data_IF_233758664435
#
_entry.id   IF_233758664435
#
_cell.length_a   1.000
_cell.length_b   1.000
_cell.length_c   1.000
_cell.angle_alpha   90.00
_cell.angle_beta   90.00
_cell.angle_gamma   90.00
#
_symmetry.space_group_name_H-M   'P 1'
#
loop_
_entity.id
_entity.type
_entity.pdbx_description
1 polymer ?
#
# COMPACT_ATOMS: atom_id res chain seq x y z
N UNK A 1 -24.43 -19.10 48.56
CA UNK A 1 -24.09 -18.47 47.04
C UNK A 1 -23.67 -20.20 46.54
N UNK A 2 -24.18 -20.53 45.45
CA UNK A 2 -23.49 -21.67 44.91
C UNK A 2 -22.85 -21.43 43.46
N UNK A 3 -21.58 -21.94 43.90
CA UNK A 3 -20.44 -21.74 42.72
C UNK A 3 -20.54 -22.31 41.50
N UNK A 4 -20.45 -21.91 40.13
CA UNK A 4 -21.27 -22.51 38.63
C UNK A 4 -20.31 -24.21 38.61
N UNK A 5 -20.91 -25.01 38.46
CA UNK A 5 -20.38 -26.26 38.58
C UNK A 5 -19.58 -26.49 36.93
N UNK A 6 -19.22 -25.44 36.54
CA UNK A 6 -18.27 -25.52 34.90
C UNK A 6 -16.81 -25.50 35.31
N UNK A 7 -16.19 -26.39 34.75
CA UNK A 7 -14.50 -26.67 35.04
C UNK A 7 -13.79 -25.02 35.15
N UNK A 8 -13.36 -24.69 36.38
CA UNK A 8 -12.44 -23.52 36.38
C UNK A 8 -13.23 -22.47 36.19
N UNK A 9 -14.70 -22.25 36.43
CA UNK A 9 -15.72 -21.42 36.56
C UNK A 9 -15.27 -20.34 37.84
N UNK A 10 -14.93 -19.18 38.03
CA UNK A 10 -15.39 -18.51 39.24
C UNK A 10 -16.38 -17.72 39.77
N UNK A 11 -17.43 -18.00 38.55
CA UNK A 11 -18.89 -16.95 38.57
C UNK A 11 -19.88 -18.31 39.38
N UNK A 12 -20.90 -17.70 39.97
CA UNK A 12 -21.40 -17.71 40.84
C UNK A 12 -23.13 -18.38 40.06
N UNK A 13 -23.75 -19.35 40.11
CA UNK A 13 -24.61 -19.94 39.80
C UNK A 13 -25.95 -19.05 39.61
N UNK A 14 -26.87 -19.20 38.49
CA UNK A 14 -28.26 -18.49 38.70
C UNK A 14 -29.06 -18.96 39.66
N UNK A 15 -29.81 -18.36 40.27
CA UNK A 15 -30.89 -18.71 41.48
C UNK A 15 -31.65 -20.06 40.93
N UNK A 16 -31.33 -21.05 41.47
CA UNK A 16 -32.00 -22.65 42.14
C UNK A 16 -31.00 -23.12 40.74
N UNK A 17 -30.07 -23.08 40.00
CA UNK A 17 -29.60 -23.55 39.21
C UNK A 17 -28.37 -24.01 39.46
N UNK A 18 -27.80 -24.63 38.77
CA UNK A 18 -26.36 -25.08 38.87
C UNK A 18 -25.07 -24.80 37.98
N UNK A 19 -25.45 -23.90 37.04
CA UNK A 19 -24.81 -23.38 36.23
C UNK A 19 -24.90 -21.82 36.17
N UNK A 20 -24.20 -20.38 35.72
CA UNK A 20 -23.95 -19.70 35.75
C UNK A 20 -24.66 -19.07 34.17
N UNK A 21 -24.97 -17.94 34.00
CA UNK A 21 -25.61 -17.50 33.06
C UNK A 21 -25.01 -17.96 31.64
N UNK A 22 -23.62 -17.72 31.69
CA UNK A 22 -22.81 -18.07 30.85
C UNK A 22 -22.53 -19.69 30.36
N UNK A 23 -22.71 -20.29 31.21
CA UNK A 23 -22.66 -22.19 30.74
C UNK A 23 -23.53 -22.66 30.53
N UNK A 24 -25.23 -22.16 31.14
CA UNK A 24 -26.45 -22.62 30.83
C UNK A 24 -26.78 -22.62 29.87
N UNK A 25 -26.39 -21.05 29.08
CA UNK A 25 -26.67 -20.41 27.42
C UNK A 25 -25.86 -21.64 26.45
N UNK A 26 -24.21 -21.78 26.88
CA UNK A 26 -23.48 -22.65 26.43
C UNK A 26 -24.22 -23.89 26.35
N UNK A 27 -24.53 -24.66 27.40
CA UNK A 27 -25.09 -26.12 27.34
C UNK A 27 -26.68 -26.59 26.51
N UNK A 28 -27.27 -25.09 26.65
CA UNK A 28 -28.68 -25.07 25.70
C UNK A 28 -28.14 -25.02 24.36
N UNK A 29 -26.98 -24.72 24.18
CA UNK A 29 -26.81 -24.35 22.75
C UNK A 29 -26.08 -25.56 22.17
N UNK A 30 -26.08 -26.62 23.06
CA UNK A 30 -25.21 -28.13 22.44
C UNK A 30 -23.86 -28.18 22.75
N UNK A 31 -23.30 -26.91 22.99
CA UNK A 31 -21.78 -27.20 23.25
C UNK A 31 -21.02 -27.70 24.47
N UNK A 32 -21.94 -28.19 25.31
CA UNK A 32 -21.27 -28.62 26.61
C UNK A 32 -20.92 -28.00 27.80
N UNK A 33 -20.79 -28.76 28.82
CA UNK A 33 -20.01 -27.87 29.47
C UNK A 33 -18.26 -28.06 29.70
N UNK A 34 -18.11 -27.07 29.98
CA UNK A 34 -16.16 -27.19 29.61
C UNK A 34 -15.29 -28.27 30.77
N UNK A 35 -14.35 -29.20 30.18
CA UNK A 35 -14.11 -30.53 30.68
C UNK A 35 -13.13 -29.70 31.83
N UNK A 36 -12.32 -30.43 32.36
CA UNK A 36 -10.98 -29.81 32.96
C UNK A 36 -10.01 -29.91 31.96
N UNK A 37 -10.08 -30.84 30.82
CA UNK A 37 -8.79 -31.24 29.46
C UNK A 37 -9.29 -29.73 29.10
N UNK A 38 -10.32 -28.85 28.69
CA UNK A 38 -10.26 -27.52 27.89
C UNK A 38 -9.11 -26.55 28.24
N UNK A 39 -8.66 -26.22 27.62
CA UNK A 39 -7.23 -24.72 27.50
C UNK A 39 -8.29 -23.71 27.44
N UNK A 40 -8.05 -22.89 28.76
CA UNK A 40 -8.44 -21.32 28.84
C UNK A 40 -7.70 -20.30 28.80
N UNK A 41 -7.80 -19.19 27.94
CA UNK A 41 -7.20 -18.15 27.55
C UNK A 41 -6.06 -18.17 28.70
N UNK A 42 -4.87 -18.19 28.44
CA UNK A 42 -3.56 -17.81 29.52
C UNK A 42 -2.96 -19.08 29.73
N UNK A 43 -3.89 -20.27 29.76
CA UNK A 43 -3.14 -21.58 29.33
C UNK A 43 -1.88 -21.57 28.91
N UNK A 44 -0.66 -22.88 28.90
CA UNK A 44 0.61 -22.86 28.65
C UNK A 44 0.01 -23.56 26.99
N UNK A 45 0.21 -22.99 25.62
CA UNK A 45 0.60 -23.52 24.67
C UNK A 45 1.21 -23.52 23.22
N UNK A 46 2.18 -24.52 23.58
CA UNK A 46 3.29 -24.79 22.72
C UNK A 46 4.26 -23.73 23.65
N UNK A 47 4.84 -22.67 22.34
CA UNK A 47 5.69 -21.68 22.78
C UNK A 47 5.31 -20.34 23.72
N UNK A 48 4.10 -20.32 23.55
CA UNK A 48 3.12 -19.24 23.88
C UNK A 48 1.74 -18.98 24.92
N UNK A 49 0.99 -19.07 24.68
CA UNK A 49 -0.33 -18.95 25.23
C UNK A 49 -1.54 -18.96 24.81
N UNK A 50 -2.40 -19.93 25.44
CA UNK A 50 -3.47 -20.01 24.67
C UNK A 50 -4.74 -19.13 24.37
N UNK A 51 -4.80 -18.56 23.39
CA UNK A 51 -5.89 -17.18 23.07
C UNK A 51 -5.23 -16.05 23.45
N UNK A 52 -3.83 -16.17 23.20
CA UNK A 52 -3.11 -14.80 23.33
C UNK A 52 -1.65 -15.18 22.52
N UNK A 53 -2.07 -13.82 21.31
CA UNK A 53 -0.56 -13.72 20.30
C UNK A 53 0.36 -13.27 21.60
N UNK A 54 1.65 -13.42 21.50
CA UNK A 54 2.80 -12.94 21.54
C UNK A 54 3.59 -12.08 20.95
N UNK A 55 2.81 -11.20 20.88
CA UNK A 55 3.35 -9.72 20.13
C UNK A 55 4.08 -8.62 20.64
N UNK A 56 5.44 -8.04 20.24
CA UNK A 56 5.91 -7.17 20.53
C UNK A 56 6.75 -6.19 19.44
N UNK A 57 7.36 -5.03 19.87
CA UNK A 57 7.94 -4.40 18.73
C UNK A 57 8.77 -5.17 17.13
N UNK A 58 9.58 -6.68 17.70
CA UNK A 58 9.90 -7.41 16.87
C UNK A 58 10.04 -8.45 15.58
N UNK A 59 8.01 -8.58 16.86
CA UNK A 59 7.23 -9.34 15.87
C UNK A 59 6.46 -9.64 16.54
N UNK A 60 5.32 -11.36 15.94
CA UNK A 60 4.64 -12.13 16.79
C UNK A 60 5.27 -13.28 16.75
N UNK A 61 5.49 -13.85 18.08
CA UNK A 61 6.20 -15.06 18.39
C UNK A 61 4.80 -16.54 17.71
N UNK A 62 5.73 -17.45 16.97
CA UNK A 62 4.93 -18.76 16.51
C UNK A 62 5.15 -19.26 17.46
N UNK A 63 3.49 -20.18 18.13
CA UNK A 63 3.11 -20.95 19.21
C UNK A 63 3.97 -22.60 19.38
N UNK A 64 4.61 -22.79 17.46
CA UNK A 64 4.95 -23.95 17.43
C UNK A 64 6.09 -23.95 17.29
N UNK A 65 7.29 -23.02 16.89
CA UNK A 65 8.52 -23.17 17.50
C UNK A 65 9.07 -22.06 17.79
N UNK A 66 9.00 -20.85 18.41
CA UNK A 66 8.89 -19.68 19.01
C UNK A 66 9.84 -18.56 18.78
N UNK A 67 10.13 -19.12 16.77
CA UNK A 67 10.40 -18.03 16.45
C UNK A 67 10.03 -16.47 16.26
N UNK A 68 9.98 -15.68 16.44
CA UNK A 68 9.58 -14.31 16.12
C UNK A 68 9.64 -13.95 14.91
N UNK A 69 8.36 -13.01 13.90
CA UNK A 69 8.10 -13.20 12.91
C UNK A 69 7.35 -12.24 12.70
N UNK A 70 7.32 -11.40 11.50
CA UNK A 70 6.51 -10.01 11.33
C UNK A 70 5.13 -10.80 10.59
N UNK A 71 5.04 -11.65 10.45
CA UNK A 71 3.97 -12.43 9.78
C UNK A 71 3.74 -14.11 10.24
N UNK A 72 2.93 -14.41 11.08
CA UNK A 72 2.79 -16.18 11.35
C UNK A 72 1.79 -16.46 10.30
N UNK A 73 1.43 -15.94 9.89
CA UNK A 73 0.40 -16.57 8.56
C UNK A 73 1.32 -17.20 7.59
N UNK A 74 1.99 -16.64 6.97
CA UNK A 74 3.38 -17.02 5.96
C UNK A 74 4.30 -18.21 6.44
N UNK A 75 4.84 -18.50 7.79
CA UNK A 75 5.52 -18.70 8.10
C UNK A 75 4.83 -20.36 8.95
N UNK A 76 4.08 -20.10 9.42
CA UNK A 76 3.02 -21.10 9.28
C UNK A 76 3.01 -22.17 8.35
N UNK A 77 2.31 -22.14 7.34
CA UNK A 77 2.20 -22.30 5.79
C UNK A 77 3.46 -22.94 5.44
N UNK A 78 4.64 -22.19 5.69
CA UNK A 78 5.81 -22.40 4.88
C UNK A 78 6.94 -23.66 5.51
N UNK A 79 6.84 -23.58 7.25
CA UNK A 79 7.87 -23.83 8.18
C UNK A 79 6.86 -25.43 8.30
N UNK A 80 5.63 -25.33 9.04
CA UNK A 80 5.04 -25.89 9.71
C UNK A 80 4.00 -27.17 8.72
N UNK A 81 3.87 -26.49 7.06
CA UNK A 81 2.83 -26.87 6.67
C UNK A 81 1.15 -27.06 7.07
N UNK A 82 0.61 -25.74 7.62
CA UNK A 82 -0.47 -25.82 8.52
C UNK A 82 -1.39 -24.49 7.61
N UNK A 83 -2.21 -24.89 7.99
CA UNK A 83 -2.94 -23.34 7.89
C UNK A 83 -3.06 -22.44 8.83
N UNK A 84 -3.53 -21.13 8.40
CA UNK A 84 -3.94 -20.61 9.32
C UNK A 84 -4.81 -20.81 10.32
N UNK A 85 -6.09 -21.08 9.52
CA UNK A 85 -7.24 -21.45 10.38
C UNK A 85 -6.90 -22.75 11.36
N UNK A 86 -6.24 -23.59 10.95
CA UNK A 86 -5.95 -24.92 12.04
C UNK A 86 -4.88 -23.86 13.12
N UNK A 87 -4.00 -23.61 12.75
CA UNK A 87 -3.11 -22.98 13.53
C UNK A 87 -4.06 -22.17 15.07
N UNK A 88 -4.82 -21.35 14.21
CA UNK A 88 -5.96 -20.57 15.14
C UNK A 88 -7.01 -21.74 16.02
N UNK A 89 -7.23 -22.83 15.44
CA UNK A 89 -7.89 -23.10 16.61
C UNK A 89 -7.43 -23.94 17.51
N UNK A 90 -5.69 -24.59 17.06
CA UNK A 90 -5.00 -25.09 18.14
C UNK A 90 -4.44 -24.28 19.02
N UNK A 91 -4.33 -22.94 19.23
CA UNK A 91 -4.09 -21.92 20.11
C UNK A 91 -5.12 -20.75 20.19
N UNK A 92 -6.09 -21.13 19.98
CA UNK A 92 -7.49 -20.38 20.18
C UNK A 92 -7.37 -19.09 19.99
N UNK A 93 -6.37 -18.89 19.01
CA UNK A 93 -6.13 -17.34 18.27
C UNK A 93 -7.15 -16.44 17.16
N UNK A 94 -8.52 -17.26 17.56
CA UNK A 94 -9.36 -16.65 16.49
C UNK A 94 -9.89 -15.38 16.23
N UNK A 95 -10.19 -14.64 17.18
CA UNK A 95 -9.69 -13.07 16.72
C UNK A 95 -8.50 -12.41 17.09
N UNK A 96 -7.04 -12.91 17.32
CA UNK A 96 -6.34 -12.00 17.11
C UNK A 96 -5.76 -11.62 16.11
N UNK A 97 -4.72 -10.84 15.54
CA UNK A 97 -3.92 -10.70 14.96
C UNK A 97 -2.83 -11.21 14.93
N UNK A 98 -2.29 -11.70 13.94
CA UNK A 98 -1.11 -12.41 13.95
C UNK A 98 0.12 -11.74 13.08
N UNK A 99 0.09 -10.60 12.64
CA UNK A 99 1.06 -9.77 12.22
C UNK A 99 1.06 -8.49 12.71
N UNK A 100 2.56 -7.93 12.84
CA UNK A 100 2.74 -7.08 13.12
C UNK A 100 2.38 -5.97 12.80
N UNK A 101 1.33 -4.78 12.93
CA UNK A 101 0.82 -3.84 12.76
C UNK A 101 2.32 -3.08 11.51
N UNK A 102 1.83 -2.41 10.54
CA UNK A 102 2.42 -1.98 9.45
C UNK A 102 3.38 -0.63 10.35
N UNK A 103 2.70 0.19 11.35
CA UNK A 103 3.81 1.37 12.22
C UNK A 103 4.75 0.36 13.13
N UNK A 104 4.82 -1.19 13.39
CA UNK A 104 5.37 -1.51 14.53
C UNK A 104 6.54 -2.29 13.95
N UNK A 105 6.75 -2.60 12.60
CA UNK A 105 8.03 -3.04 11.91
C UNK A 105 9.16 -2.11 12.03
N UNK A 106 10.08 -2.04 12.75
CA UNK A 106 11.34 -1.86 12.63
C UNK A 106 12.06 -2.41 11.40
N UNK A 107 11.66 -1.92 10.43
CA UNK A 107 11.91 -2.91 9.13
C UNK A 107 13.53 -2.57 8.90
N UNK A 108 14.23 -3.59 9.19
CA UNK A 108 16.12 -3.65 8.81
C UNK A 108 15.98 -2.66 7.60
N UNK A 109 15.86 -1.48 7.79
CA UNK A 109 16.30 -0.70 6.35
C UNK A 109 17.44 -1.21 5.43
N UNK A 110 17.31 -1.96 5.29
CA UNK A 110 18.68 -2.24 4.07
C UNK A 110 18.70 -0.59 3.78
N UNK A 111 19.17 0.27 3.78
CA UNK A 111 19.69 1.40 3.49
C UNK A 111 20.46 0.79 1.79
N UNK A 112 19.96 1.31 0.88
CA UNK A 112 20.72 1.36 -0.82
C UNK A 112 21.60 1.79 -0.66
N UNK A 113 22.81 1.54 -1.26
CA UNK A 113 24.03 2.45 -1.49
C UNK A 113 23.28 3.60 -2.63
N UNK A 114 23.88 5.16 -2.51
CA UNK A 114 23.56 5.65 -3.74
C UNK A 114 24.56 5.30 -4.72
N UNK A 115 23.77 5.35 -5.80
CA UNK A 115 24.47 5.11 -7.36
C UNK A 115 25.73 6.29 -7.76
N UNK A 116 25.58 7.23 -7.35
CA UNK A 116 26.98 7.95 -7.38
C UNK A 116 28.23 7.92 -6.52
N UNK A 117 27.60 7.37 -5.36
CA UNK A 117 28.84 7.44 -4.18
C UNK A 117 28.77 6.52 -3.16
N UNK A 118 27.73 5.72 -3.47
CA UNK A 118 27.70 3.94 -2.20
C UNK A 118 26.75 4.58 -1.10
N UNK A 119 26.99 6.20 -1.20
CA UNK A 119 26.40 6.00 0.68
C UNK A 119 24.97 5.93 1.21
N UNK A 120 24.62 4.88 1.91
CA UNK A 120 23.52 4.90 2.56
C UNK A 120 22.39 5.83 2.16
N UNK A 121 21.11 5.67 1.46
CA UNK A 121 20.32 6.57 1.10
C UNK A 121 19.38 6.01 2.01
N UNK A 122 18.26 7.23 2.69
CA UNK A 122 16.67 6.58 3.05
C UNK A 122 16.04 6.11 1.57
N UNK A 123 14.88 5.54 2.66
CA UNK A 123 14.14 4.56 1.41
C UNK A 123 13.30 5.67 0.12
N UNK A 124 13.43 4.87 -1.20
CA UNK A 124 12.51 5.38 -2.42
C UNK A 124 13.63 6.16 -2.51
N UNK A 125 14.72 6.70 -2.39
CA UNK A 125 16.02 7.53 -3.22
C UNK A 125 16.98 6.69 -3.64
N UNK A 126 17.13 6.68 -5.22
CA UNK A 126 18.08 6.32 -6.04
C UNK A 126 19.32 7.05 -5.79
N UNK A 127 19.39 8.03 -5.61
CA UNK A 127 21.01 9.04 -5.16
C UNK A 127 20.37 9.50 -3.99
N UNK A 128 21.68 10.17 -3.54
CA UNK A 128 21.76 10.78 -2.15
C UNK A 128 21.57 12.37 -2.77
N UNK A 129 21.40 13.34 -1.60
CA UNK A 129 20.77 14.47 -2.17
C UNK A 129 22.37 15.51 -3.09
N UNK A 130 22.82 15.10 -2.32
CA UNK A 130 24.69 15.87 -3.59
C UNK A 130 24.42 15.47 -4.60
N UNK A 131 24.31 14.05 -4.99
CA UNK A 131 24.87 12.97 -6.48
C UNK A 131 23.51 13.41 -7.15
N UNK A 132 22.45 13.71 -6.39
CA UNK A 132 20.65 13.96 -7.31
C UNK A 132 20.76 15.39 -7.86
N UNK A 133 20.97 16.85 -7.10
CA UNK A 133 22.07 17.33 -7.64
C UNK A 133 23.13 18.23 -8.38
N UNK A 134 24.05 17.04 -8.20
CA UNK A 134 24.69 16.92 -9.08
C UNK A 134 24.37 16.97 -10.42
N UNK A 135 23.85 15.61 -10.48
CA UNK A 135 23.26 14.95 -11.94
C UNK A 135 22.31 16.02 -12.40
N UNK A 136 21.63 16.53 -11.70
CA UNK A 136 20.65 17.22 -12.30
C UNK A 136 20.96 18.77 -12.23
N UNK A 137 22.37 18.63 -12.25
CA UNK A 137 23.03 20.36 -12.67
C UNK A 137 24.02 20.15 -14.32
N UNK A 138 23.87 18.62 -14.53
CA UNK A 138 24.49 18.17 -16.02
C UNK A 138 23.16 18.03 -16.96
N UNK A 139 22.04 18.26 -16.23
CA UNK A 139 20.91 17.85 -17.28
C UNK A 139 20.87 19.20 -17.95
N UNK A 140 21.25 19.00 -18.92
CA UNK A 140 20.78 20.47 -20.10
C UNK A 140 19.12 20.66 -20.28
N UNK A 141 18.46 21.64 -20.05
CA UNK A 141 17.10 21.65 -20.11
C UNK A 141 16.47 20.56 -21.38
N UNK A 142 15.46 20.58 -21.25
CA UNK A 142 14.84 20.09 -22.69
C UNK A 142 14.62 21.07 -23.18
N UNK A 143 15.33 20.76 -24.44
CA UNK A 143 14.91 21.32 -25.77
C UNK A 143 13.30 21.40 -26.00
N UNK A 144 12.85 22.24 -26.01
CA UNK A 144 11.24 22.73 -26.38
C UNK A 144 10.99 22.29 -27.97
N UNK A 145 10.17 20.84 -27.73
CA UNK A 145 9.17 20.30 -28.76
C UNK A 145 8.81 20.71 -29.74
N UNK A 146 8.60 22.60 -29.69
CA UNK A 146 7.81 23.24 -30.56
C UNK A 146 8.86 24.61 -30.61
N UNK A 147 8.70 25.27 -31.57
CA UNK A 147 8.97 26.41 -31.61
C UNK A 147 8.45 27.45 -31.46
N UNK A 148 8.42 28.85 -31.18
CA UNK A 148 7.51 29.66 -30.82
C UNK A 148 7.45 30.42 -32.08
N UNK A 149 6.17 31.19 -32.40
CA UNK A 149 5.75 31.96 -33.72
C UNK A 149 6.39 33.37 -33.87
N UNK A 150 7.37 33.75 -34.18
CA UNK A 150 7.83 35.09 -34.08
C UNK A 150 7.11 35.99 -34.58
N UNK A 151 7.55 37.74 -34.46
CA UNK A 151 6.56 38.87 -34.39
C UNK A 151 6.48 38.86 -35.84
N UNK A 152 7.43 38.88 -36.58
CA UNK A 152 7.69 38.80 -38.32
C UNK A 152 6.35 37.83 -38.84
N UNK A 153 6.48 36.70 -38.47
CA UNK A 153 5.85 35.43 -38.78
C UNK A 153 4.17 35.74 -38.66
N UNK A 154 4.18 36.37 -37.63
CA UNK A 154 2.28 36.39 -37.08
C UNK A 154 2.50 37.89 -38.22
N UNK A 155 2.83 39.17 -38.61
CA UNK A 155 2.94 39.85 -39.04
C UNK A 155 2.44 39.41 -40.79
N UNK A 156 3.15 38.26 -41.42
CA UNK A 156 2.85 38.05 -42.31
C UNK A 156 1.84 36.76 -42.60
N UNK A 157 1.64 36.27 -41.45
CA UNK A 157 0.17 35.54 -41.73
C UNK A 157 -0.79 36.75 -41.48
N UNK A 158 -0.73 37.80 -40.53
CA UNK A 158 -2.01 38.96 -40.62
C UNK A 158 -2.34 39.57 -41.93
N UNK A 159 -1.02 39.71 -43.13
CA UNK A 159 -1.19 40.51 -43.85
C UNK A 159 -1.10 39.23 -45.33
N UNK A 160 -0.64 38.56 -45.65
CA UNK A 160 -1.01 37.45 -46.14
C UNK A 160 -2.39 37.21 -47.29
N UNK A 161 -2.27 37.31 -48.66
CA UNK A 161 -3.64 37.02 -49.10
C UNK A 161 -4.05 36.09 -48.54
N UNK A 162 -5.06 35.78 -48.83
CA UNK A 162 -6.20 34.67 -48.38
C UNK A 162 -5.58 33.41 -49.29
N UNK A 163 -4.96 33.49 -50.97
CA UNK A 163 -4.69 32.52 -51.78
C UNK A 163 -3.48 31.62 -51.27
N UNK A 164 -1.98 32.48 -50.53
CA UNK A 164 -0.97 32.16 -50.25
C UNK A 164 -0.96 31.38 -48.72
N UNK A 165 -2.00 31.76 -47.75
CA UNK A 165 -2.40 31.83 -46.65
C UNK A 165 -1.86 30.19 -46.33
N UNK A 166 -2.76 29.31 -47.28
CA UNK A 166 -2.29 27.55 -47.03
C UNK A 166 -1.04 27.21 -47.18
N UNK A 167 0.14 28.03 -47.93
CA UNK A 167 1.24 27.35 -48.18
C UNK A 167 2.42 28.26 -46.95
N UNK A 168 1.87 29.02 -46.23
CA UNK A 168 2.49 30.00 -45.20
C UNK A 168 2.13 28.91 -43.98
N UNK A 169 0.58 28.49 -43.39
CA UNK A 169 0.23 27.55 -43.01
C UNK A 169 1.17 26.08 -42.53
N UNK A 170 1.16 25.88 -43.68
CA UNK A 170 2.14 24.45 -43.89
C UNK A 170 3.43 24.56 -43.70
N UNK A 171 3.98 25.74 -44.14
CA UNK A 171 5.82 26.23 -43.68
C UNK A 171 5.58 26.12 -41.90
N UNK A 172 4.88 26.86 -41.52
CA UNK A 172 4.85 26.92 -40.07
C UNK A 172 5.05 25.96 -39.60
N UNK A 173 4.04 25.29 -39.45
CA UNK A 173 3.47 23.73 -38.54
C UNK A 173 4.95 22.98 -39.28
N UNK A 174 5.57 22.77 -40.14
CA UNK A 174 6.84 22.01 -40.84
C UNK A 174 7.56 22.41 -39.90
N UNK A 175 8.07 24.10 -39.44
CA UNK A 175 8.85 24.16 -38.36
C UNK A 175 8.64 24.33 -37.17
N UNK A 176 7.77 23.54 -36.92
CA UNK A 176 6.88 22.93 -35.24
C UNK A 176 6.61 24.41 -34.78
N UNK A 177 6.19 25.41 -35.46
CA UNK A 177 5.37 26.11 -34.92
C UNK A 177 3.85 25.44 -34.55
N UNK A 178 3.04 25.71 -33.23
CA UNK A 178 2.56 25.22 -32.70
C UNK A 178 1.31 26.03 -33.53
N UNK A 179 0.31 25.28 -33.99
CA UNK A 179 -1.13 25.48 -34.34
C UNK A 179 -2.04 26.59 -33.96
N UNK A 180 -2.27 26.33 -32.72
CA UNK A 180 -2.60 27.58 -32.06
C UNK A 180 -2.53 28.94 -31.58
N UNK A 181 -0.96 29.08 -31.75
CA UNK A 181 -0.85 30.38 -32.35
C UNK A 181 -0.90 31.03 -33.78
N UNK A 182 -0.80 30.05 -34.83
CA UNK A 182 -1.09 30.13 -36.00
C UNK A 182 -2.41 30.93 -35.87
N UNK A 183 -3.45 30.08 -35.24
CA UNK A 183 -4.90 29.84 -35.23
C UNK A 183 -4.94 31.54 -34.75
N UNK A 184 -4.47 31.93 -33.77
CA UNK A 184 -4.88 32.94 -32.94
C UNK A 184 -4.75 34.25 -33.61
N UNK A 185 -3.65 34.17 -34.57
CA UNK A 185 -3.68 35.28 -35.01
C UNK A 185 -4.10 35.48 -36.63
N UNK A 186 -4.62 34.30 -37.52
CA UNK A 186 -5.61 34.54 -38.27
C UNK A 186 -6.88 34.51 -37.73
N UNK A 187 -7.08 34.87 -36.62
CA UNK A 187 -8.34 34.53 -36.00
C UNK A 187 -9.55 33.23 -35.81
N UNK A 188 -8.59 32.13 -36.09
CA UNK A 188 -9.80 31.26 -36.98
C UNK A 188 -9.25 30.60 -34.76
N UNK A 189 -10.39 29.47 -35.07
CA UNK A 189 -10.60 28.51 -33.89
C UNK A 189 -9.72 27.24 -34.10
N UNK A 190 -9.30 26.90 -32.84
CA UNK A 190 -8.63 25.71 -33.45
C UNK A 190 -9.18 24.24 -34.15
N UNK A 191 -10.35 24.63 -33.74
CA UNK A 191 -10.61 23.19 -34.05
C UNK A 191 -10.87 23.95 -35.86
N UNK A 192 -11.28 25.03 -36.24
CA UNK A 192 -11.41 25.44 -37.77
C UNK A 192 -9.97 25.41 -38.06
N UNK A 193 -9.13 25.33 -37.21
CA UNK A 193 -7.57 25.28 -37.89
C UNK A 193 -7.36 23.88 -38.08
N UNK A 194 -7.47 22.81 -37.60
CA UNK A 194 -6.95 21.69 -37.24
C UNK A 194 -8.28 20.93 -38.95
N UNK A 195 -9.86 21.47 -39.09
CA UNK A 195 -10.15 21.11 -40.58
C UNK A 195 -9.45 21.34 -41.81
N UNK A 196 -9.39 23.02 -41.86
CA UNK A 196 -8.62 23.63 -42.72
C UNK A 196 -7.46 23.68 -43.37
N UNK A 197 -6.07 23.18 -41.90
CA UNK A 197 -4.88 23.01 -42.25
C UNK A 197 -4.20 21.80 -41.54
N UNK A 198 -4.80 20.33 -41.49
CA UNK A 198 -4.39 19.45 -40.83
C UNK A 198 -2.80 19.60 -41.07
N UNK A 199 -2.38 18.94 -39.50
CA UNK A 199 -0.95 18.50 -39.72
C UNK A 199 -0.81 17.15 -40.52
N UNK A 200 0.33 17.69 -41.45
CA UNK A 200 0.32 16.08 -41.99
C UNK A 200 1.86 15.72 -40.64
#
# INVERSE_FOLDING_TARGET
MTTCIGARCPDDALPGERLCWRHQKRFESGGGLPLVSDMVTGDPSGHGRYGLADIDTYGVACHECGERLISVPAHVKKAHGMSIAEYRAKHGLERVSLALPPDGVERRHRRRPCRGCGTPVERNRRWCIPCAEARDATKQPPVPKRRPLTAEEAGLLSTCDPDDLPELVRRLQGDRVPSNAIARVIGMSPSDMSERFPRR
#
